data_IF_683465375327
#
_entry.id   IF_683465375327
#
_cell.length_a   1.000
_cell.length_b   1.000
_cell.length_c   1.000
_cell.angle_alpha   90.00
_cell.angle_beta   90.00
_cell.angle_gamma   90.00
#
_symmetry.space_group_name_H-M   'P 1'
#
loop_
_entity.id
_entity.type
_entity.pdbx_description
1 polymer ?
#
# COMPACT_ATOMS: atom_id res chain seq x y z
N UNK A 1 16.42 -36.24 22.40
CA UNK A 1 16.35 -35.22 23.12
C UNK A 1 15.45 -35.93 24.11
N UNK A 2 15.89 -35.16 25.38
CA UNK A 2 15.77 -36.05 26.75
C UNK A 2 15.05 -35.33 27.55
N UNK A 3 13.54 -35.85 27.22
CA UNK A 3 12.69 -34.50 28.19
C UNK A 3 13.19 -35.01 29.82
N UNK A 4 13.60 -33.78 30.12
CA UNK A 4 14.12 -33.42 32.07
C UNK A 4 12.92 -33.17 32.61
N UNK A 5 12.05 -34.04 33.25
CA UNK A 5 11.17 -33.81 33.76
C UNK A 5 11.42 -32.80 35.40
N UNK A 6 11.82 -32.30 35.76
CA UNK A 6 11.90 -31.69 37.35
C UNK A 6 10.68 -31.96 38.36
N UNK A 7 10.81 -33.21 38.96
CA UNK A 7 10.46 -33.35 39.85
C UNK A 7 10.74 -32.80 41.74
N UNK A 8 9.71 -32.27 42.53
CA UNK A 8 10.32 -31.58 43.89
C UNK A 8 10.45 -30.56 44.23
N UNK A 9 11.66 -29.88 44.80
CA UNK A 9 12.41 -28.83 45.64
C UNK A 9 12.79 -28.38 44.15
N UNK A 10 13.17 -28.45 43.21
CA UNK A 10 13.82 -28.15 42.07
C UNK A 10 12.67 -27.28 41.54
N UNK A 11 11.60 -27.51 40.93
CA UNK A 11 10.39 -26.84 40.53
C UNK A 11 9.81 -26.32 41.43
N UNK A 12 9.68 -26.10 43.20
CA UNK A 12 9.74 -25.09 44.03
C UNK A 12 10.48 -23.40 44.03
N UNK A 13 11.82 -24.18 43.62
CA UNK A 13 12.89 -23.05 43.82
C UNK A 13 12.80 -22.54 41.77
N UNK A 14 12.61 -23.02 41.12
CA UNK A 14 12.03 -22.11 39.89
C UNK A 14 10.20 -21.79 39.84
N UNK A 15 9.47 -22.28 40.39
CA UNK A 15 8.01 -21.38 40.76
C UNK A 15 8.65 -19.93 42.00
N UNK A 16 9.09 -19.94 42.89
CA UNK A 16 9.60 -19.14 43.74
C UNK A 16 9.95 -18.28 43.57
N UNK A 17 11.55 -18.40 41.78
CA UNK A 17 12.05 -17.47 41.26
C UNK A 17 10.86 -16.92 40.14
N UNK A 18 10.06 -17.27 39.46
CA UNK A 18 8.71 -16.68 38.36
C UNK A 18 8.06 -15.65 39.33
N UNK A 19 8.06 -15.99 40.73
CA UNK A 19 7.01 -15.38 41.09
C UNK A 19 7.81 -13.91 41.82
N UNK A 20 8.97 -13.94 41.76
CA UNK A 20 9.86 -12.77 42.17
C UNK A 20 10.10 -11.55 41.39
N UNK A 21 9.94 -12.49 39.85
CA UNK A 21 10.33 -11.44 38.83
C UNK A 21 9.05 -10.98 38.01
N UNK A 22 9.18 -9.47 39.22
CA UNK A 22 8.45 -8.37 39.10
C UNK A 22 8.14 -8.42 37.42
N UNK A 23 7.08 -7.79 36.34
CA UNK A 23 6.68 -7.89 34.97
C UNK A 23 7.70 -6.80 34.36
N UNK A 24 8.47 -7.27 33.60
CA UNK A 24 9.36 -6.38 32.86
C UNK A 24 8.05 -5.80 31.75
N UNK A 25 8.27 -4.20 32.14
CA UNK A 25 6.45 -3.53 31.35
C UNK A 25 7.43 -2.77 30.38
N UNK A 26 7.61 -3.87 29.02
CA UNK A 26 8.33 -3.70 27.73
C UNK A 26 8.65 -4.81 27.00
N UNK A 27 7.82 -5.81 26.92
CA UNK A 27 7.51 -6.20 26.27
C UNK A 27 6.02 -6.79 25.31
N UNK A 28 4.98 -6.17 24.85
CA UNK A 28 3.94 -6.22 24.11
C UNK A 28 4.05 -4.94 22.84
N UNK A 29 5.38 -5.01 22.27
CA UNK A 29 5.17 -4.81 20.68
C UNK A 29 4.50 -5.63 20.10
N UNK A 30 3.06 -5.87 20.50
CA UNK A 30 2.17 -7.13 19.55
C UNK A 30 2.97 -7.43 17.80
N UNK A 31 3.36 -8.11 17.37
CA UNK A 31 3.45 -7.77 16.04
C UNK A 31 2.52 -7.81 15.09
N UNK A 32 1.87 -6.60 15.15
CA UNK A 32 0.93 -6.33 14.10
C UNK A 32 1.14 -6.68 13.08
N UNK A 33 0.34 -8.07 12.87
CA UNK A 33 0.47 -8.63 11.62
C UNK A 33 -0.52 -8.08 10.78
N UNK A 34 0.54 -7.23 10.10
CA UNK A 34 -0.11 -6.57 9.16
C UNK A 34 -1.26 -7.59 7.80
N UNK A 35 -2.46 -6.89 7.95
CA UNK A 35 -3.44 -7.51 7.15
C UNK A 35 -3.40 -6.89 5.79
N UNK A 36 -2.54 -7.90 4.75
CA UNK A 36 -2.62 -7.60 3.20
C UNK A 36 -4.13 -7.19 2.49
N UNK A 37 -4.61 -6.20 2.85
CA UNK A 37 -6.15 -6.11 2.06
C UNK A 37 -6.01 -6.15 1.34
N UNK A 38 -5.03 -6.09 0.14
CA UNK A 38 -5.10 -5.55 -1.06
C UNK A 38 -4.55 -7.48 -1.95
N UNK A 39 -3.90 -8.45 -1.32
CA UNK A 39 -3.23 -9.55 -1.83
C UNK A 39 -4.01 -10.23 -3.52
N UNK A 40 -4.62 -9.93 -3.81
CA UNK A 40 -5.38 -10.03 -4.88
C UNK A 40 -5.47 -9.18 -6.34
N UNK A 41 -5.12 -7.45 -5.70
CA UNK A 41 -5.44 -6.52 -6.56
C UNK A 41 -3.63 -6.75 -6.85
N UNK A 42 -2.95 -7.69 -8.19
CA UNK A 42 -1.72 -7.31 -8.91
C UNK A 42 -2.55 -6.82 -10.35
N UNK A 43 -2.00 -5.43 -10.61
CA UNK A 43 -2.29 -4.79 -11.86
C UNK A 43 -0.88 -4.93 -12.59
N UNK A 44 -1.10 -5.47 -13.56
CA UNK A 44 0.28 -5.28 -14.74
C UNK A 44 0.52 -4.03 -14.97
N UNK A 45 2.00 -4.07 -14.95
CA UNK A 45 2.47 -2.57 -15.21
C UNK A 45 2.42 -2.24 -16.42
N UNK A 46 2.10 -3.48 -17.18
CA UNK A 46 2.39 -3.47 -19.18
C UNK A 46 0.86 -2.57 -19.18
N UNK A 47 -0.04 -2.75 -18.88
CA UNK A 47 -1.79 -3.31 -18.76
C UNK A 47 -2.10 -1.65 -18.61
N UNK A 48 -1.29 -0.98 -17.35
CA UNK A 48 -1.63 0.12 -17.02
C UNK A 48 -0.31 1.11 -18.42
N UNK A 49 0.50 0.77 -18.67
CA UNK A 49 1.16 1.50 -20.16
C UNK A 49 0.75 1.34 -21.40
N UNK A 50 -0.23 0.53 -21.48
CA UNK A 50 -1.32 0.69 -22.98
C UNK A 50 -1.91 1.21 -22.45
N UNK A 51 -3.25 1.07 -21.45
CA UNK A 51 -4.22 2.08 -21.50
C UNK A 51 -3.72 3.34 -21.49
N UNK A 52 -2.46 3.86 -20.89
CA UNK A 52 -2.10 5.32 -20.85
C UNK A 52 -1.28 5.50 -22.90
N UNK A 53 -1.21 4.88 -22.87
CA UNK A 53 -0.62 5.25 -24.54
C UNK A 53 -2.07 5.41 -25.33
N UNK A 54 -2.80 4.30 -25.31
CA UNK A 54 -4.01 4.83 -25.84
C UNK A 54 -4.89 6.10 -25.74
N UNK A 55 -4.95 6.28 -24.07
CA UNK A 55 -5.98 7.62 -23.48
C UNK A 55 -4.91 8.56 -24.33
N UNK A 56 -3.26 8.63 -24.42
CA UNK A 56 -2.55 10.00 -25.36
C UNK A 56 -3.59 9.96 -26.61
N UNK A 57 -3.50 8.56 -27.46
CA UNK A 57 -3.90 8.33 -28.94
C UNK A 57 -5.52 8.77 -29.03
N UNK A 58 -6.51 9.06 -28.18
CA UNK A 58 -7.80 8.79 -28.16
C UNK A 58 -8.31 10.08 -28.54
N UNK A 59 -8.85 10.64 -29.41
CA UNK A 59 -9.40 11.85 -29.99
C UNK A 59 -10.86 11.66 -29.86
N UNK A 60 -11.39 10.89 -29.92
CA UNK A 60 -12.79 11.05 -29.20
C UNK A 60 -13.59 10.87 -27.72
N UNK A 61 -14.65 11.89 -27.56
CA UNK A 61 -14.70 11.82 -26.03
C UNK A 61 -15.25 10.53 -26.06
N UNK A 62 -16.10 9.24 -27.06
CA UNK A 62 -16.24 7.99 -26.17
C UNK A 62 -15.32 7.07 -25.60
N UNK A 63 -14.26 7.09 -26.95
CA UNK A 63 -13.16 6.33 -26.27
C UNK A 63 -12.30 6.90 -25.05
N UNK A 64 -11.86 8.28 -25.00
CA UNK A 64 -11.84 8.82 -23.66
C UNK A 64 -12.69 8.12 -22.25
N UNK A 65 -13.59 8.10 -22.29
CA UNK A 65 -14.53 7.37 -21.16
C UNK A 65 -14.48 6.46 -20.92
N UNK A 66 -14.14 5.28 -22.23
CA UNK A 66 -14.03 3.91 -21.82
C UNK A 66 -13.13 3.31 -21.36
N UNK A 67 -11.83 4.40 -21.94
CA UNK A 67 -10.57 3.69 -21.15
C UNK A 67 -10.50 5.08 -19.86
N UNK A 68 -11.55 6.01 -19.12
CA UNK A 68 -11.39 6.51 -17.97
C UNK A 68 -11.80 5.32 -17.25
N UNK A 69 -13.23 4.48 -17.28
CA UNK A 69 -13.79 3.50 -16.81
C UNK A 69 -13.08 2.42 -16.60
N UNK A 70 -12.44 1.64 -17.66
CA UNK A 70 -11.07 0.65 -17.73
C UNK A 70 -9.90 1.03 -16.57
N UNK A 71 -9.74 2.25 -16.33
CA UNK A 71 -8.74 2.86 -15.58
C UNK A 71 -9.14 2.93 -14.09
N UNK A 72 -10.43 2.93 -13.77
CA UNK A 72 -11.59 3.74 -12.39
C UNK A 72 -11.60 1.84 -11.71
N UNK A 73 -11.44 1.03 -12.73
CA UNK A 73 -11.90 -0.35 -12.38
C UNK A 73 -10.23 -1.15 -11.91
N UNK A 74 -8.99 -0.41 -12.34
CA UNK A 74 -7.65 -1.11 -11.98
C UNK A 74 -7.17 -0.45 -10.78
N UNK A 75 -6.42 -1.26 -9.33
CA UNK A 75 -6.15 -0.36 -8.89
C UNK A 75 -4.56 0.02 -8.78
N UNK A 76 -4.38 1.39 -8.89
CA UNK A 76 -3.60 1.69 -9.22
C UNK A 76 -2.46 2.48 -7.71
N UNK A 77 -1.58 1.45 -7.21
CA UNK A 77 -0.52 1.55 -5.97
C UNK A 77 0.26 2.89 -6.95
N UNK A 78 0.76 3.29 -6.09
CA UNK A 78 2.02 4.58 -5.65
C UNK A 78 3.07 3.97 -6.52
N UNK A 79 3.25 2.85 -6.10
CA UNK A 79 4.29 2.58 -6.84
C UNK A 79 4.32 2.25 -8.61
N UNK A 80 3.01 1.93 -9.17
CA UNK A 80 1.95 2.43 -10.15
C UNK A 80 1.72 3.55 -10.92
N UNK A 81 1.76 4.84 -9.87
CA UNK A 81 1.92 6.06 -10.62
C UNK A 81 3.46 6.48 -10.46
N UNK A 82 4.23 6.29 -9.73
CA UNK A 82 6.00 6.49 -9.75
C UNK A 82 6.07 5.99 -11.09
N UNK A 83 6.27 4.72 -11.33
CA UNK A 83 6.42 4.28 -12.73
C UNK A 83 5.66 4.01 -13.93
N UNK A 84 4.62 4.44 -14.39
CA UNK A 84 4.31 4.67 -15.28
C UNK A 84 3.42 6.14 -16.30
N UNK A 85 3.80 7.13 -14.82
CA UNK A 85 3.87 8.29 -15.13
C UNK A 85 1.98 8.40 -15.20
N UNK A 86 1.25 7.90 -15.31
CA UNK A 86 -0.23 7.69 -16.14
C UNK A 86 -1.13 8.90 -15.38
N UNK A 87 -0.77 9.57 -13.79
CA UNK A 87 -1.37 10.69 -13.76
C UNK A 87 -0.92 11.91 -13.89
N UNK A 88 0.29 11.87 -14.93
CA UNK A 88 0.69 13.22 -15.89
C UNK A 88 -0.61 13.24 -17.06
N UNK A 89 -0.21 11.97 -17.66
CA UNK A 89 -1.23 11.81 -18.86
C UNK A 89 -2.57 12.39 -18.30
N UNK A 90 -3.57 11.92 -17.40
CA UNK A 90 -4.42 11.95 -17.00
C UNK A 90 -4.99 13.14 -16.82
N UNK A 91 -3.74 14.00 -15.96
CA UNK A 91 -3.83 15.91 -15.83
C UNK A 91 -3.93 16.48 -17.25
N UNK A 92 -2.77 15.95 -18.31
CA UNK A 92 -2.70 16.52 -19.52
C UNK A 92 -4.39 15.94 -20.54
N UNK A 93 -5.20 14.82 -20.27
CA UNK A 93 -6.70 15.01 -20.85
C UNK A 93 -7.00 15.75 -20.03
N UNK A 94 -7.02 15.87 -18.84
CA UNK A 94 -8.52 16.95 -18.19
C UNK A 94 -8.24 17.91 -18.25
N UNK A 95 -7.14 18.88 -19.00
CA UNK A 95 -6.65 20.16 -19.78
C UNK A 95 -7.06 20.32 -21.11
N UNK A 96 -6.85 18.99 -21.86
CA UNK A 96 -7.63 18.67 -23.27
C UNK A 96 -8.45 18.47 -23.82
N UNK A 97 -9.27 18.10 -22.86
CA UNK A 97 -10.67 17.35 -23.09
C UNK A 97 -11.74 18.34 -23.42
N UNK A 98 -12.56 18.62 -24.44
CA UNK A 98 -13.56 19.58 -24.64
C UNK A 98 -14.62 19.25 -23.55
N UNK A 99 -14.90 17.43 -23.69
CA UNK A 99 -16.28 17.70 -23.10
C UNK A 99 -16.13 17.65 -21.57
N UNK A 100 -16.77 18.10 -20.73
CA UNK A 100 -16.56 18.39 -19.39
C UNK A 100 -17.22 17.08 -18.70
N UNK A 101 -17.68 15.99 -19.09
CA UNK A 101 -17.59 14.94 -18.39
C UNK A 101 -16.84 13.94 -18.45
N UNK A 102 -15.71 13.82 -19.41
CA UNK A 102 -14.26 13.39 -19.57
C UNK A 102 -13.51 14.23 -18.53
N UNK A 103 -13.58 15.03 -18.85
CA UNK A 103 -12.91 16.45 -17.42
C UNK A 103 -13.41 16.25 -16.17
N UNK A 104 -14.27 15.97 -15.65
CA UNK A 104 -15.23 15.21 -14.49
C UNK A 104 -14.53 13.95 -13.84
N UNK A 105 -14.59 13.28 -14.96
CA UNK A 105 -14.21 11.80 -14.34
C UNK A 105 -12.88 11.75 -14.34
N UNK A 106 -11.99 12.61 -14.71
CA UNK A 106 -10.25 12.65 -14.84
C UNK A 106 -10.18 13.17 -13.55
N UNK A 107 -10.86 14.13 -13.15
CA UNK A 107 -10.42 15.06 -11.79
C UNK A 107 -11.03 14.38 -10.76
N UNK A 108 -12.39 13.56 -11.40
CA UNK A 108 -12.18 12.04 -9.46
C UNK A 108 -10.95 11.27 -9.78
N UNK A 109 -10.72 10.68 -10.89
CA UNK A 109 -9.70 9.61 -10.91
C UNK A 109 -8.65 10.38 -9.84
N UNK A 110 -8.21 11.55 -10.53
CA UNK A 110 -6.82 11.79 -9.71
C UNK A 110 -7.07 12.60 -8.50
N UNK A 111 -8.42 12.52 -7.65
CA UNK A 111 -8.64 12.85 -6.40
C UNK A 111 -8.69 11.48 -5.55
N UNK A 112 -8.82 10.13 -6.29
CA UNK A 112 -9.08 9.09 -5.74
C UNK A 112 -7.66 8.84 -5.75
N UNK A 113 -6.71 8.64 -6.86
CA UNK A 113 -5.09 8.23 -6.36
C UNK A 113 -4.36 9.53 -5.85
N UNK A 114 -4.70 10.71 -5.71
CA UNK A 114 -3.94 11.44 -4.83
C UNK A 114 -3.90 10.96 -3.44
N UNK A 115 -5.62 10.52 -2.77
CA UNK A 115 -5.70 10.78 -1.62
C UNK A 115 -4.70 8.87 -0.98
N UNK A 116 -5.04 8.60 -1.96
CA UNK A 116 -4.24 6.79 -2.21
C UNK A 116 -3.03 7.07 -2.21
N UNK A 117 -2.30 7.69 -2.74
CA UNK A 117 -0.57 7.80 -2.69
C UNK A 117 -0.47 8.57 -1.79
N UNK A 118 -0.78 9.80 -1.51
CA UNK A 118 -0.78 10.09 -0.28
C UNK A 118 -0.92 9.42 1.36
N UNK A 119 -1.95 8.51 1.08
CA UNK A 119 -1.97 7.67 2.21
C UNK A 119 -0.94 6.24 2.25
N UNK A 120 -0.44 6.11 0.84
CA UNK A 120 0.91 5.16 0.83
C UNK A 120 2.13 5.65 1.35
N UNK A 121 2.34 7.14 1.10
CA UNK A 121 3.26 7.73 1.66
C UNK A 121 3.95 7.58 2.88
N UNK A 122 2.59 8.37 3.65
CA UNK A 122 2.26 8.28 5.17
C UNK A 122 3.37 7.11 5.60
N UNK A 123 2.46 6.01 5.12
CA UNK A 123 2.97 4.53 5.42
C UNK A 123 4.62 4.08 5.35
N UNK A 124 5.02 4.80 4.08
CA UNK A 124 6.51 4.39 3.81
C UNK A 124 6.86 5.50 5.03
N UNK A 125 6.64 6.22 5.07
CA UNK A 125 7.52 7.02 6.06
C UNK A 125 7.49 6.73 7.60
N UNK A 126 6.16 6.33 8.00
CA UNK A 126 6.44 5.97 9.01
C UNK A 126 7.44 4.29 9.32
N UNK A 127 7.37 3.54 8.17
CA UNK A 127 7.92 2.22 8.20
C UNK A 127 9.48 2.76 8.40
N UNK A 128 9.94 3.98 7.54
CA UNK A 128 11.30 4.22 7.78
C UNK A 128 11.36 5.04 8.72
N UNK A 129 10.43 5.46 9.53
CA UNK A 129 10.65 5.80 11.13
C UNK A 129 10.96 4.78 12.06
N UNK A 130 10.04 3.91 11.29
CA UNK A 130 10.14 2.51 12.40
C UNK A 130 11.00 1.74 12.50
N UNK A 131 11.76 1.72 11.51
CA UNK A 131 12.78 0.46 10.98
C UNK A 131 13.61 0.98 10.53
N UNK A 132 14.15 2.33 10.01
CA UNK A 132 14.91 2.77 8.95
C UNK A 132 15.77 3.56 10.08
N UNK A 133 16.87 2.88 10.98
CA UNK A 133 17.98 2.73 12.03
C UNK A 133 18.91 2.09 11.52
N UNK A 134 18.25 1.28 10.14
CA UNK A 134 19.29 -0.12 10.18
C UNK A 134 19.43 0.09 8.88
N UNK A 135 19.22 0.92 7.69
CA UNK A 135 19.17 0.45 6.35
C UNK A 135 20.40 1.58 5.78
N UNK A 136 21.23 1.91 6.77
CA UNK A 136 22.49 2.46 6.17
C UNK A 136 23.86 1.89 6.62
N UNK A 137 24.26 1.04 5.86
CA UNK A 137 25.62 0.34 4.92
C UNK A 137 25.66 0.92 3.78
#
# INVERSE_FOLDING_TARGET
MDDYVLRGDAAAALAASLVDAAPPASQKKRQRQTTIHHGHKVVSEERVQYLKEELDDAKTAANMLSILDALERLFISLEMLEKTRIGVALTRLSRRAESPEVQGRAKKLLKLWKTRAKKAMRRRKRRVETYGRNYAD
#
